data_IF_831611096429
#
_entry.id   IF_831611096429
#
_cell.length_a   1.000
_cell.length_b   1.000
_cell.length_c   1.000
_cell.angle_alpha   90.00
_cell.angle_beta   90.00
_cell.angle_gamma   90.00
#
_symmetry.space_group_name_H-M   'P 1'
#
loop_
_entity.id
_entity.type
_entity.pdbx_description
1 polymer ?
#
# COMPACT_ATOMS: atom_id res chain seq x y z
N UNK A 1 61.09 -40.20 15.75
CA UNK A 1 60.35 -39.65 16.36
C UNK A 1 59.04 -39.34 15.72
N UNK A 2 58.17 -40.76 15.95
CA UNK A 2 57.12 -40.98 15.52
C UNK A 2 56.27 -40.34 16.40
N UNK A 3 55.28 -39.19 15.67
CA UNK A 3 54.20 -38.71 16.43
C UNK A 3 53.32 -39.55 16.76
N UNK A 4 52.73 -39.66 18.41
CA UNK A 4 51.46 -40.74 18.43
C UNK A 4 50.56 -40.73 17.67
N UNK A 5 49.74 -41.57 17.79
CA UNK A 5 47.95 -41.77 17.38
C UNK A 5 47.09 -40.83 17.76
N UNK A 6 47.48 -40.60 18.87
CA UNK A 6 46.26 -39.27 19.43
C UNK A 6 47.07 -37.96 18.90
N UNK A 7 48.32 -37.41 18.64
CA UNK A 7 48.85 -36.34 18.22
C UNK A 7 48.13 -36.04 17.28
N UNK A 8 47.97 -37.31 16.03
CA UNK A 8 47.40 -37.34 14.59
C UNK A 8 45.57 -37.13 14.74
N UNK A 9 44.96 -38.02 15.60
CA UNK A 9 43.92 -37.88 15.69
C UNK A 9 43.44 -36.66 16.57
N UNK A 10 44.42 -36.07 17.41
CA UNK A 10 43.63 -34.50 18.01
C UNK A 10 43.99 -33.29 16.46
N UNK A 11 44.98 -33.64 15.83
CA UNK A 11 45.21 -32.24 14.85
C UNK A 11 44.43 -32.39 13.30
N UNK A 12 43.68 -33.87 13.08
CA UNK A 12 42.44 -34.25 12.66
C UNK A 12 41.40 -33.66 12.97
N UNK A 13 40.87 -33.92 14.03
CA UNK A 13 39.81 -32.79 14.90
C UNK A 13 40.01 -31.07 14.85
N UNK A 14 41.16 -30.79 14.68
CA UNK A 14 40.97 -29.72 14.78
C UNK A 14 40.99 -29.01 13.34
N UNK A 15 41.62 -29.93 12.66
CA UNK A 15 41.40 -29.11 11.28
C UNK A 15 40.31 -28.98 10.45
N UNK A 16 39.04 -30.53 11.00
CA UNK A 16 37.91 -30.90 10.97
C UNK A 16 36.99 -29.26 10.84
N UNK A 17 37.15 -28.90 12.02
CA UNK A 17 36.33 -27.99 13.09
C UNK A 17 36.63 -26.65 12.33
N UNK A 18 38.56 -26.11 11.62
CA UNK A 18 38.29 -25.02 11.32
C UNK A 18 37.75 -25.44 9.64
N UNK A 19 37.68 -26.16 9.06
CA UNK A 19 37.44 -26.65 7.78
C UNK A 19 35.48 -26.57 7.68
N UNK A 20 35.18 -27.11 8.92
CA UNK A 20 33.32 -26.61 8.97
C UNK A 20 33.02 -25.52 9.24
N UNK A 21 34.01 -24.62 10.25
CA UNK A 21 33.54 -23.01 10.24
C UNK A 21 33.72 -22.51 9.34
N UNK A 22 34.65 -22.90 8.22
CA UNK A 22 35.00 -22.18 7.12
C UNK A 22 33.67 -22.21 5.97
N UNK A 23 33.53 -23.59 5.94
CA UNK A 23 32.24 -23.89 5.13
C UNK A 23 30.85 -23.14 6.08
N UNK A 24 31.06 -23.31 6.22
CA UNK A 24 29.17 -22.48 7.34
C UNK A 24 29.54 -21.23 7.23
N UNK A 25 30.96 -20.57 7.20
CA UNK A 25 30.40 -18.96 7.20
C UNK A 25 30.63 -19.03 5.52
N UNK A 26 30.97 -19.39 4.90
CA UNK A 26 31.08 -19.41 2.84
C UNK A 26 29.77 -19.72 2.35
N UNK A 27 28.94 -20.42 3.18
CA UNK A 27 27.50 -20.35 2.92
C UNK A 27 26.54 -19.48 3.40
N UNK A 28 26.69 -19.49 4.55
CA UNK A 28 26.64 -17.68 5.35
C UNK A 28 26.30 -16.50 4.65
N UNK A 29 27.44 -16.15 4.07
CA UNK A 29 28.00 -15.46 3.23
C UNK A 29 26.88 -15.22 1.95
N UNK A 30 26.61 -16.24 1.13
CA UNK A 30 25.91 -16.65 -0.01
C UNK A 30 24.65 -16.41 0.37
N UNK A 31 24.00 -17.03 1.43
CA UNK A 31 22.62 -16.55 2.02
C UNK A 31 22.58 -15.24 2.44
N UNK A 32 23.25 -14.51 2.89
CA UNK A 32 22.89 -12.65 3.18
C UNK A 32 23.12 -12.03 1.63
N UNK A 33 24.25 -12.71 0.80
CA UNK A 33 23.71 -11.91 -0.22
C UNK A 33 22.77 -12.15 -0.88
N UNK A 34 22.65 -13.54 -1.14
CA UNK A 34 21.32 -13.74 -2.15
C UNK A 34 20.11 -12.80 -1.54
N UNK A 35 19.94 -12.81 0.21
CA UNK A 35 18.56 -11.65 0.56
C UNK A 35 18.82 -10.39 0.56
N UNK A 36 20.35 -10.20 0.22
CA UNK A 36 20.18 -8.56 0.41
C UNK A 36 20.06 -8.14 -1.50
N UNK A 37 20.20 -9.09 -2.60
CA UNK A 37 19.95 -8.70 -3.87
C UNK A 37 18.67 -8.96 -4.11
N UNK A 38 17.62 -9.85 -3.16
CA UNK A 38 16.18 -10.30 -3.28
C UNK A 38 15.36 -8.52 -2.52
N UNK A 39 15.93 -8.30 -1.51
CA UNK A 39 15.27 -6.63 -1.02
C UNK A 39 15.92 -5.82 -1.52
N UNK A 40 16.58 -5.29 -2.60
CA UNK A 40 16.89 -4.39 -3.03
C UNK A 40 16.01 -4.17 -4.32
N UNK A 41 16.13 -5.69 -4.96
CA UNK A 41 14.84 -6.25 -6.48
C UNK A 41 13.64 -5.90 -5.99
N UNK A 42 12.87 -6.34 -4.44
CA UNK A 42 11.88 -6.08 -4.31
C UNK A 42 11.59 -4.78 -3.95
N UNK A 43 12.82 -3.53 -3.52
CA UNK A 43 12.34 -2.95 -3.41
C UNK A 43 12.54 -1.52 -4.31
N UNK A 44 13.18 -1.81 -5.69
CA UNK A 44 13.29 -1.28 -6.68
C UNK A 44 11.79 -1.54 -7.42
N UNK A 45 11.90 -2.92 -7.36
CA UNK A 45 10.07 -3.57 -8.08
C UNK A 45 8.99 -2.49 -7.45
N UNK A 46 8.82 -2.43 -6.14
CA UNK A 46 7.88 -1.55 -5.53
C UNK A 46 8.22 0.20 -5.94
N UNK A 47 9.28 0.63 -6.03
CA UNK A 47 8.96 1.96 -6.64
C UNK A 47 8.84 1.68 -8.34
N UNK A 48 9.26 0.95 -8.84
CA UNK A 48 8.62 1.26 -10.31
C UNK A 48 7.25 1.06 -10.40
N UNK A 49 6.42 -0.06 -9.55
CA UNK A 49 5.30 -0.16 -9.04
C UNK A 49 4.24 0.65 -8.56
N UNK A 50 5.16 1.39 -7.70
CA UNK A 50 4.50 3.10 -7.77
C UNK A 50 4.56 3.97 -8.53
N UNK A 51 5.42 4.11 -9.18
CA UNK A 51 6.34 4.93 -9.99
C UNK A 51 4.88 4.71 -11.62
N UNK A 52 4.46 3.36 -11.54
CA UNK A 52 3.87 3.09 -12.75
C UNK A 52 2.23 3.27 -12.47
N UNK A 53 2.06 2.85 -10.84
CA UNK A 53 0.68 3.44 -10.53
C UNK A 53 0.42 4.68 -10.50
N UNK A 54 1.42 5.43 -10.24
CA UNK A 54 1.22 6.61 -10.69
C UNK A 54 0.84 7.32 -12.12
N UNK A 55 1.57 6.99 -12.53
CA UNK A 55 1.55 7.08 -14.19
C UNK A 55 0.06 7.09 -14.55
N UNK A 56 -0.02 5.79 -14.50
CA UNK A 56 -1.64 5.20 -14.47
C UNK A 56 -2.76 6.17 -13.35
N UNK A 57 -1.92 6.50 -12.51
CA UNK A 57 -3.42 7.58 -12.02
C UNK A 57 -3.17 9.04 -12.91
N UNK A 58 -2.70 8.95 -13.74
CA UNK A 58 -2.98 10.71 -14.89
C UNK A 58 -3.60 9.75 -16.09
N UNK A 59 -4.21 8.68 -16.06
CA UNK A 59 -5.53 8.25 -16.62
C UNK A 59 -6.46 7.50 -16.27
N UNK A 60 -6.80 8.29 -14.68
CA UNK A 60 -7.91 8.41 -13.42
C UNK A 60 -9.06 10.01 -14.04
N UNK A 61 -9.31 10.54 -15.49
CA UNK A 61 -9.99 11.51 -15.24
C UNK A 61 -11.07 10.71 -15.04
N UNK A 62 -11.41 9.38 -14.87
CA UNK A 62 -12.13 8.54 -15.24
C UNK A 62 -12.42 7.91 -13.41
N UNK A 63 -11.85 7.55 -12.83
CA UNK A 63 -11.72 7.37 -11.30
C UNK A 63 -12.08 8.55 -10.36
N UNK A 64 -11.48 9.41 -10.31
CA UNK A 64 -11.69 10.97 -9.94
C UNK A 64 -13.24 10.96 -10.01
N UNK A 65 -13.85 11.12 -11.02
CA UNK A 65 -15.50 10.90 -11.46
C UNK A 65 -16.34 10.08 -10.42
N UNK A 66 -15.78 8.85 -10.16
CA UNK A 66 -16.20 7.59 -9.77
C UNK A 66 -16.25 7.84 -8.11
N UNK A 67 -14.61 8.13 -7.83
CA UNK A 67 -14.09 8.44 -6.08
C UNK A 67 -15.76 9.57 -5.97
N UNK A 68 -15.64 10.59 -6.79
CA UNK A 68 -16.52 11.76 -6.34
C UNK A 68 -17.99 11.04 -6.31
N UNK A 69 -18.48 10.24 -7.25
CA UNK A 69 -19.60 10.44 -6.99
C UNK A 69 -19.96 8.80 -6.18
N UNK A 70 -18.93 7.92 -5.49
CA UNK A 70 -19.45 7.40 -4.69
C UNK A 70 -19.12 7.65 -3.20
N UNK A 71 -18.28 9.27 -2.99
CA UNK A 71 -18.37 9.69 -1.86
C UNK A 71 -19.73 10.75 -1.52
N UNK A 72 -20.41 11.06 -2.57
CA UNK A 72 -21.24 11.75 -2.81
C UNK A 72 -22.67 10.70 -2.10
N UNK A 73 -22.70 9.66 -2.67
CA UNK A 73 -23.75 8.87 -2.48
C UNK A 73 -23.59 8.69 -1.04
N UNK A 74 -22.63 8.45 -0.24
CA UNK A 74 -22.14 7.65 1.11
C UNK A 74 -22.96 9.10 1.92
N UNK A 75 -22.41 10.11 1.52
CA UNK A 75 -22.57 11.89 2.45
C UNK A 75 -24.41 12.01 2.59
N UNK A 76 -24.93 11.63 0.69
CA UNK A 76 -26.36 12.16 1.01
C UNK A 76 -27.27 13.25 1.20
N UNK A 77 -25.87 14.33 1.78
CA UNK A 77 -26.35 15.85 1.78
C UNK A 77 -26.82 16.61 0.32
N UNK A 78 -27.18 17.78 0.80
CA UNK A 78 -27.76 19.10 -0.75
C UNK A 78 -26.10 19.37 -0.28
N UNK A 79 -25.60 19.92 0.68
CA UNK A 79 -24.35 20.93 0.81
C UNK A 79 -23.01 20.06 0.56
N UNK A 80 -21.89 20.12 -0.12
CA UNK A 80 -20.85 19.43 0.13
C UNK A 80 -19.73 19.92 -0.36
N UNK A 81 -18.49 19.68 0.36
CA UNK A 81 -17.54 20.60 0.02
C UNK A 81 -16.32 19.15 -0.38
N UNK A 82 -15.72 19.53 -1.57
CA UNK A 82 -14.44 18.79 -1.98
C UNK A 82 -13.10 19.37 -1.64
N UNK A 83 -12.42 18.11 -0.87
CA UNK A 83 -10.76 18.62 -0.95
C UNK A 83 -9.86 18.14 -1.69
N UNK A 84 -9.33 18.15 -2.46
CA UNK A 84 -8.59 17.80 -3.67
C UNK A 84 -6.91 18.51 -3.64
N UNK A 85 -5.94 17.49 -4.14
CA UNK A 85 -4.33 18.20 -4.19
C UNK A 85 -4.63 19.39 -5.12
N UNK A 86 -3.63 20.74 -4.87
CA UNK A 86 -3.43 21.54 -5.94
C UNK A 86 -3.45 21.50 -7.30
N UNK A 87 -2.34 20.21 -7.69
CA UNK A 87 -2.35 19.42 -9.29
C UNK A 87 -3.80 18.91 -9.63
N UNK A 88 -4.15 18.65 -9.19
CA UNK A 88 -6.01 17.99 -9.68
C UNK A 88 -7.27 18.84 -9.49
N UNK A 89 -6.87 20.17 -9.17
CA UNK A 89 -8.09 21.48 -9.21
C UNK A 89 -8.89 21.07 -10.83
N UNK A 90 -8.32 21.16 -11.80
CA UNK A 90 -8.71 21.74 -12.96
C UNK A 90 -9.53 20.07 -13.11
N UNK A 91 -9.00 19.06 -13.38
CA UNK A 91 -9.28 18.05 -13.42
C UNK A 91 -10.60 17.33 -12.26
N UNK A 92 -10.59 17.71 -11.45
CA UNK A 92 -11.50 17.54 -10.18
C UNK A 92 -12.92 18.81 -10.69
N UNK A 93 -12.76 19.83 -10.69
CA UNK A 93 -13.58 20.70 -11.25
C UNK A 93 -14.68 19.96 -12.80
N UNK A 94 -13.85 19.01 -13.19
CA UNK A 94 -14.64 18.81 -14.79
C UNK A 94 -15.35 17.50 -14.39
N UNK A 95 -14.96 17.01 -13.11
CA UNK A 95 -15.23 15.44 -12.62
C UNK A 95 -16.48 16.30 -11.75
N UNK A 96 -16.74 17.19 -11.21
CA UNK A 96 -17.64 17.79 -9.94
C UNK A 96 -19.14 18.23 -11.16
N UNK A 97 -18.76 18.75 -12.58
CA UNK A 97 -19.98 19.03 -13.19
C UNK A 97 -20.24 17.76 -13.76
N UNK A 98 -19.54 16.96 -14.41
CA UNK A 98 -20.36 16.04 -14.46
C UNK A 98 -21.23 15.14 -13.95
N UNK A 99 -20.21 14.77 -12.32
CA UNK A 99 -21.12 14.23 -11.03
C UNK A 99 -22.13 14.89 -11.09
N UNK A 100 -22.79 15.83 -11.02
CA UNK A 100 -23.99 16.85 -10.16
C UNK A 100 -25.05 16.10 -11.17
N UNK A 101 -25.38 16.14 -12.68
CA UNK A 101 -26.68 15.56 -13.19
C UNK A 101 -26.92 13.66 -13.25
N UNK A 102 -25.35 13.16 -12.95
CA UNK A 102 -25.86 11.66 -12.23
C UNK A 102 -26.74 11.73 -11.07
N UNK A 103 -26.41 12.15 -9.93
CA UNK A 103 -26.33 12.08 -8.49
C UNK A 103 -27.89 12.77 -8.71
N UNK A 104 -28.08 13.83 -9.68
CA UNK A 104 -29.60 14.02 -9.86
C UNK A 104 -30.62 13.26 -10.02
N UNK A 105 -29.97 12.32 -11.14
CA UNK A 105 -30.53 11.18 -12.38
C UNK A 105 -30.83 10.01 -10.98
N UNK A 106 -29.63 9.86 -9.89
CA UNK A 106 -30.00 8.52 -9.30
C UNK A 106 -30.64 8.99 -7.86
N UNK A 107 -30.62 10.27 -7.41
CA UNK A 107 -30.99 10.62 -5.95
C UNK A 107 -32.37 11.35 -5.60
N UNK A 108 -32.52 11.78 -7.06
CA UNK A 108 -33.34 12.65 -7.28
C UNK A 108 -33.49 14.36 -6.84
N UNK A 109 -32.49 14.39 -6.09
CA UNK A 109 -32.19 15.51 -4.97
C UNK A 109 -31.18 16.42 -5.84
N UNK A 110 -31.43 17.70 -5.61
CA UNK A 110 -30.39 18.90 -6.26
C UNK A 110 -29.16 18.91 -4.76
N UNK A 111 -27.93 18.77 -5.63
CA UNK A 111 -26.59 19.16 -4.94
C UNK A 111 -26.20 20.09 -5.21
N UNK A 112 -25.61 21.68 -3.97
CA UNK A 112 -24.76 22.10 -4.37
C UNK A 112 -23.17 21.47 -3.96
N UNK A 113 -22.11 21.40 -4.96
CA UNK A 113 -20.85 21.01 -4.67
C UNK A 113 -19.56 21.95 -4.33
N UNK A 114 -19.66 22.12 -4.01
CA UNK A 114 -18.36 23.37 -3.62
C UNK A 114 -16.38 22.76 -3.39
N UNK A 115 -15.76 23.30 -3.98
CA UNK A 115 -14.35 22.82 -4.22
C UNK A 115 -13.75 23.54 -3.43
N UNK A 116 -13.14 23.35 -2.02
CA UNK A 116 -12.54 24.18 -1.14
C UNK A 116 -11.11 24.95 -1.73
N UNK A 117 -10.68 25.80 -1.90
CA UNK A 117 -9.73 26.35 -2.39
C UNK A 117 -8.35 27.39 -1.29
N UNK A 118 -8.73 27.15 0.08
CA UNK A 118 -8.31 27.60 1.20
C UNK A 118 -7.74 25.81 1.59
N UNK A 119 -8.01 25.05 1.88
CA UNK A 119 -7.47 23.83 2.06
C UNK A 119 -7.40 22.85 1.23
N UNK A 120 -6.09 22.41 1.21
CA UNK A 120 -6.20 21.37 -0.19
C UNK A 120 -5.18 20.15 0.35
N UNK A 121 -5.58 19.39 -0.07
CA UNK A 121 -4.53 17.92 0.39
C UNK A 121 -3.46 17.95 0.44
N UNK A 122 -2.13 17.46 1.27
CA UNK A 122 -0.95 17.52 0.96
C UNK A 122 -0.25 17.35 -0.04
N UNK A 123 0.55 17.48 -0.62
CA UNK A 123 1.64 17.14 -1.69
C UNK A 123 2.19 15.83 -1.40
N UNK A 124 2.06 15.08 -0.36
CA UNK A 124 2.58 13.44 -0.23
C UNK A 124 1.89 12.36 -0.49
N UNK A 125 0.60 12.66 -0.22
CA UNK A 125 -1.00 11.71 -0.55
C UNK A 125 -0.90 11.02 -2.64
N UNK A 126 -0.54 10.26 -3.01
CA UNK A 126 -0.76 9.73 -3.76
C UNK A 126 -1.75 9.98 -4.69
N UNK A 127 -3.16 10.38 -4.22
CA UNK A 127 -3.99 11.21 -4.83
C UNK A 127 -5.50 10.77 -3.99
N UNK A 128 -6.64 11.24 -4.71
CA UNK A 128 -8.03 11.28 -5.02
C UNK A 128 -8.59 12.54 -4.13
N UNK A 129 -9.88 12.18 -3.37
CA UNK A 129 -10.41 13.24 -2.40
C UNK A 129 -11.26 13.38 -1.47
N UNK A 130 -11.22 14.08 -0.78
CA UNK A 130 -11.97 14.23 0.57
C UNK A 130 -13.04 15.06 0.35
N UNK A 131 -14.41 14.59 0.91
CA UNK A 131 -15.76 14.99 0.77
C UNK A 131 -16.11 15.41 2.62
N UNK A 132 -16.57 16.57 2.23
CA UNK A 132 -17.07 17.19 3.62
C UNK A 132 -18.35 17.41 3.48
N UNK A 133 -19.29 17.41 4.48
CA UNK A 133 -20.67 18.33 4.75
C UNK A 133 -20.50 19.59 5.06
N UNK A 134 -21.43 20.05 4.13
CA UNK A 134 -21.66 21.89 4.46
C UNK A 134 -21.00 22.34 6.18
N UNK A 135 -21.37 21.66 6.92
CA UNK A 135 -20.97 21.80 8.40
C UNK A 135 -19.38 21.43 8.36
N UNK A 136 -18.56 20.93 7.81
CA UNK A 136 -17.58 20.33 8.16
C UNK A 136 -17.10 19.16 8.90
N UNK A 137 -18.37 18.70 9.64
CA UNK A 137 -18.93 17.45 10.98
C UNK A 137 -18.23 16.28 10.51
N UNK A 138 -18.92 16.32 9.35
CA UNK A 138 -18.80 15.04 8.76
C UNK A 138 -17.75 14.39 7.23
N UNK A 139 -16.67 13.43 7.63
CA UNK A 139 -16.20 13.71 6.28
C UNK A 139 -16.06 12.25 5.59
N UNK A 140 -15.65 12.31 4.49
CA UNK A 140 -15.51 10.90 3.41
C UNK A 140 -14.60 11.04 2.85
N UNK A 141 -13.45 10.54 3.70
CA UNK A 141 -11.99 10.38 2.76
C UNK A 141 -11.55 9.12 1.29
N UNK A 142 -12.17 9.43 0.40
CA UNK A 142 -11.56 8.82 -0.94
C UNK A 142 -10.63 8.81 -1.31
N UNK A 143 -9.24 8.64 -0.47
CA UNK A 143 -7.77 9.30 -1.16
C UNK A 143 -7.70 7.33 -1.20
N UNK A 144 -6.54 7.29 -2.06
CA UNK A 144 -5.99 6.28 -2.30
C UNK A 144 -5.11 5.35 -1.06
N UNK A 145 -4.77 6.05 -0.43
CA UNK A 145 -3.80 5.50 0.61
C UNK A 145 -4.98 5.10 2.14
N UNK A 146 -6.01 5.74 1.92
CA UNK A 146 -7.13 5.06 2.60
C UNK A 146 -7.81 3.95 2.43
N UNK A 147 -7.85 3.80 0.63
CA UNK A 147 -8.64 2.42 0.10
C UNK A 147 -7.59 1.16 0.37
N UNK A 148 -6.00 1.79 0.24
CA UNK A 148 -5.31 0.68 0.13
C UNK A 148 -5.08 0.02 1.70
N UNK A 149 -5.25 1.04 2.79
CA UNK A 149 -5.28 0.68 4.25
C UNK A 149 -6.32 -0.12 4.83
N UNK A 150 -7.82 0.28 4.37
CA UNK A 150 -8.83 -0.70 4.56
C UNK A 150 -8.53 -1.99 3.82
N UNK A 151 -8.00 -1.90 2.41
CA UNK A 151 -7.80 -3.25 2.06
C UNK A 151 -6.97 -4.27 2.49
N UNK A 152 -5.58 -3.52 2.64
CA UNK A 152 -4.27 -4.29 3.55
C UNK A 152 -4.99 -4.84 5.07
N UNK A 153 -6.04 -3.86 5.67
CA UNK A 153 -6.90 -4.79 6.85
C UNK A 153 -7.40 -5.59 6.45
N UNK A 154 -8.66 -5.79 5.70
CA UNK A 154 -8.65 -6.87 5.09
C UNK A 154 -8.27 -8.13 4.80
N UNK A 155 -7.45 -8.36 4.57
CA UNK A 155 -6.39 -8.79 4.05
C UNK A 155 -5.44 -9.13 4.63
N UNK A 156 -5.05 -8.59 5.85
CA UNK A 156 -4.24 -9.26 6.85
C UNK A 156 -4.42 -10.19 6.93
N UNK A 157 -5.23 -11.08 7.10
CA UNK A 157 -5.58 -12.27 7.62
C UNK A 157 -4.57 -13.70 7.14
N UNK A 158 -4.91 -13.12 5.48
CA UNK A 158 -4.45 -14.28 4.56
C UNK A 158 -2.78 -13.68 4.19
N UNK A 159 -2.75 -12.68 4.49
CA UNK A 159 -0.98 -12.17 4.49
C UNK A 159 0.00 -12.84 5.69
N UNK A 160 -0.62 -12.83 6.94
CA UNK A 160 -0.24 -13.51 7.86
C UNK A 160 0.03 -15.17 7.82
N UNK A 161 -1.16 -15.57 7.28
CA UNK A 161 -1.03 -17.01 6.84
C UNK A 161 0.06 -17.06 6.30
N UNK A 162 0.22 -16.61 4.69
CA UNK A 162 1.23 -16.64 3.66
C UNK A 162 2.51 -16.44 4.26
N UNK A 163 2.92 -15.45 5.61
CA UNK A 163 4.13 -15.10 5.91
C UNK A 163 4.43 -15.54 7.30
N UNK A 164 3.53 -16.46 8.07
CA UNK A 164 4.13 -16.87 9.11
C UNK A 164 3.22 -18.71 9.38
N UNK A 165 2.68 -18.49 8.14
CA UNK A 165 1.92 -19.98 7.87
C UNK A 165 0.70 -20.59 8.87
N UNK A 166 -0.34 -20.98 8.61
CA UNK A 166 -1.50 -21.49 9.15
C UNK A 166 -1.41 -22.00 10.70
N UNK A 167 -2.24 -21.35 11.89
CA UNK A 167 -1.95 -21.49 13.25
C UNK A 167 -2.34 -22.96 13.64
N UNK A 168 -1.96 -23.71 14.01
CA UNK A 168 -2.16 -24.92 14.15
C UNK A 168 -3.27 -25.30 15.04
N UNK A 169 -3.20 -24.43 15.90
CA UNK A 169 -4.62 -24.64 16.55
C UNK A 169 -6.14 -23.83 16.22
N UNK A 170 -5.67 -23.58 14.92
CA UNK A 170 -7.26 -22.49 14.56
C UNK A 170 -7.88 -24.21 13.67
N UNK A 171 -8.85 -24.98 14.00
CA UNK A 171 -9.74 -25.94 13.65
C UNK A 171 -10.21 -25.78 12.55
N UNK A 172 -11.18 -24.66 12.86
CA UNK A 172 -12.45 -24.09 12.01
C UNK A 172 -12.64 -22.56 11.25
N UNK A 173 -12.95 -22.56 10.27
CA UNK A 173 -12.59 -21.51 9.26
C UNK A 173 -14.29 -20.72 9.13
N UNK A 174 -14.81 -20.78 9.79
CA UNK A 174 -16.40 -20.43 10.04
C UNK A 174 -16.74 -19.20 10.82
#
# INVERSE_FOLDING_TARGET
MALSDADVQKQAEEEFNIEKGRLVQTQRLKIMEYYEKKEKQIEQQKKIQMSNLMNQARLKVLRARDDLITGLYQLLEPRMIVRCRKQDFPLVKAAVQKAIPMYKIATKNDVDVQIDQESYLPEDIAGGVEIYNGDRKIKVSNTLESRLDLIAQQMMPEVRGALFGANANRKFLD
#
